data_IF_510816002484
#
_entry.id   IF_510816002484
#
_cell.length_a   1.000
_cell.length_b   1.000
_cell.length_c   1.000
_cell.angle_alpha   90.00
_cell.angle_beta   90.00
_cell.angle_gamma   90.00
#
_symmetry.space_group_name_H-M   'P 1'
#
loop_
_entity.id
_entity.type
_entity.pdbx_description
1 polymer ?
#
# COMPACT_ATOMS: atom_id res chain seq x y z
N UNK A 1 4.52 26.41 5.20
CA UNK A 1 5.36 25.32 4.85
C UNK A 1 6.58 25.80 4.58
N UNK A 2 7.75 25.87 5.10
CA UNK A 2 9.14 26.58 4.64
C UNK A 2 9.69 25.55 3.79
N UNK A 3 9.74 25.48 2.71
CA UNK A 3 10.22 23.85 1.52
C UNK A 3 11.55 23.84 1.51
N UNK A 4 11.92 23.07 2.56
CA UNK A 4 13.39 22.86 2.44
C UNK A 4 13.01 21.31 1.53
N UNK A 5 14.65 21.29 0.63
CA UNK A 5 14.84 19.44 0.06
C UNK A 5 14.55 18.43 1.26
N UNK A 6 13.44 17.68 1.17
CA UNK A 6 13.77 16.55 2.47
C UNK A 6 15.22 15.55 1.95
N UNK A 7 16.19 15.48 2.79
CA UNK A 7 17.16 15.01 3.11
C UNK A 7 16.77 13.37 2.44
N UNK A 8 17.37 12.71 1.80
CA UNK A 8 17.50 11.36 1.04
C UNK A 8 17.82 10.89 2.03
N UNK A 9 18.65 10.74 2.81
CA UNK A 9 18.90 9.93 4.32
C UNK A 9 17.65 9.87 5.10
N UNK A 10 16.57 10.84 5.29
CA UNK A 10 15.96 11.06 6.09
C UNK A 10 14.55 10.57 5.34
N UNK A 11 14.61 10.19 4.34
CA UNK A 11 13.46 10.01 3.42
C UNK A 11 13.43 8.41 3.69
N UNK A 12 14.76 7.94 3.25
CA UNK A 12 15.23 6.42 3.28
C UNK A 12 14.97 5.75 4.82
N UNK A 13 15.34 6.77 6.07
CA UNK A 13 15.26 6.21 7.20
C UNK A 13 13.89 6.05 7.27
N UNK A 14 12.99 6.61 7.09
CA UNK A 14 11.41 6.66 7.56
C UNK A 14 10.73 5.25 6.40
N UNK A 15 11.63 5.25 4.64
CA UNK A 15 10.85 4.04 4.46
C UNK A 15 11.27 2.93 5.26
N UNK A 16 12.50 2.42 5.53
CA UNK A 16 13.47 1.78 6.46
C UNK A 16 12.15 1.23 7.31
N UNK A 17 11.75 2.14 8.35
CA UNK A 17 11.11 1.85 9.69
C UNK A 17 9.47 1.85 9.14
N UNK A 18 8.92 2.00 7.81
CA UNK A 18 8.35 1.58 7.52
C UNK A 18 8.01 0.17 7.37
N UNK A 19 8.72 -0.22 6.49
CA UNK A 19 9.06 -1.20 6.12
C UNK A 19 9.37 -2.40 6.88
N UNK A 20 9.94 -2.02 8.07
CA UNK A 20 10.23 -2.89 9.26
C UNK A 20 8.77 -3.23 10.19
N UNK A 21 7.76 -2.22 10.27
CA UNK A 21 6.85 -2.34 11.13
C UNK A 21 5.68 -2.41 10.16
N UNK A 22 5.84 -3.69 8.86
CA UNK A 22 4.49 -4.02 8.14
C UNK A 22 4.70 -5.55 7.75
N UNK A 23 3.75 -5.90 8.01
CA UNK A 23 3.48 -7.03 7.56
C UNK A 23 2.29 -7.87 6.65
N UNK A 24 2.66 -8.36 5.83
CA UNK A 24 1.83 -8.53 4.48
C UNK A 24 0.85 -9.87 4.51
N UNK A 25 0.19 -10.19 4.55
CA UNK A 25 -0.61 -11.57 4.38
C UNK A 25 -1.46 -11.60 3.31
N UNK A 26 -1.11 -12.72 2.24
CA UNK A 26 -2.09 -13.16 1.16
C UNK A 26 -3.21 -13.91 1.55
N UNK A 27 -4.11 -13.00 1.56
CA UNK A 27 -5.48 -12.93 1.84
C UNK A 27 -6.59 -13.47 0.67
N UNK A 28 -6.26 -13.04 -1.10
CA UNK A 28 -7.09 -13.82 -2.22
C UNK A 28 -6.86 -13.85 -3.04
N UNK A 29 -6.85 -14.71 -4.42
CA UNK A 29 -6.37 -14.71 -5.37
C UNK A 29 -7.25 -14.71 -6.22
N UNK A 30 -8.71 -14.88 -6.09
CA UNK A 30 -9.41 -14.80 -7.21
C UNK A 30 -9.81 -13.43 -7.12
N UNK A 31 -10.01 -12.95 -8.49
CA UNK A 31 -10.38 -11.76 -8.91
C UNK A 31 -11.88 -10.88 -8.24
N UNK A 32 -13.20 -12.54 -8.58
CA UNK A 32 -14.37 -12.29 -7.69
C UNK A 32 -14.40 -11.72 -6.52
N UNK A 33 -13.26 -11.92 -5.85
CA UNK A 33 -13.52 -11.66 -4.13
C UNK A 33 -12.73 -9.94 -4.75
N UNK A 34 -11.94 -8.70 -5.26
CA UNK A 34 -11.63 -7.59 -5.34
C UNK A 34 -13.05 -6.59 -4.82
N UNK A 35 -14.41 -6.87 -5.20
CA UNK A 35 -14.95 -5.71 -4.89
C UNK A 35 -15.29 -5.92 -3.30
N UNK A 36 -15.52 -6.76 -2.53
CA UNK A 36 -15.69 -7.03 -1.38
C UNK A 36 -14.57 -6.50 -0.51
N UNK A 37 -13.16 -6.36 -0.87
CA UNK A 37 -12.28 -6.17 -0.28
C UNK A 37 -12.26 -4.53 -0.94
N UNK A 38 -12.97 -3.85 -1.63
CA UNK A 38 -12.81 -2.54 -2.75
C UNK A 38 -11.26 -2.11 -3.23
N UNK A 39 -10.50 -3.63 -3.51
CA UNK A 39 -8.98 -3.46 -4.45
C UNK A 39 -9.83 -3.30 -5.72
N UNK A 40 -10.71 -3.12 -6.41
CA UNK A 40 -11.56 -2.67 -7.28
C UNK A 40 -10.83 -1.13 -8.27
N UNK A 41 -11.09 -1.21 -9.60
CA UNK A 41 -10.83 0.35 -10.18
C UNK A 41 -11.85 1.43 -9.72
N UNK A 42 -13.06 0.92 -9.50
CA UNK A 42 -14.30 1.56 -9.00
C UNK A 42 -13.99 2.55 -7.48
N UNK A 43 -14.17 1.58 -6.58
CA UNK A 43 -14.05 1.87 -4.91
C UNK A 43 -12.12 2.29 -4.75
N UNK A 44 -11.29 1.21 -5.18
CA UNK A 44 -9.76 1.37 -4.60
C UNK A 44 -9.64 2.72 -5.01
N UNK A 45 -8.10 2.94 -3.97
CA UNK A 45 -7.79 4.35 -3.84
C UNK A 45 -6.03 3.84 -5.12
N UNK A 46 -5.84 4.44 -6.01
CA UNK A 46 -4.69 4.28 -6.31
C UNK A 46 -3.80 4.67 -5.94
N UNK A 47 -2.57 4.18 -5.40
CA UNK A 47 -1.44 5.11 -5.36
C UNK A 47 -0.37 4.75 -6.20
N UNK A 48 0.72 5.42 -6.52
CA UNK A 48 2.01 5.63 -7.28
C UNK A 48 3.18 5.89 -6.49
N UNK A 49 4.07 5.44 -6.37
CA UNK A 49 5.39 5.92 -6.14
C UNK A 49 6.45 5.54 -7.03
N UNK A 50 7.06 6.61 -7.92
CA UNK A 50 7.96 6.74 -9.27
C UNK A 50 9.04 7.50 -8.59
N UNK A 51 10.48 7.18 -8.86
CA UNK A 51 11.58 7.70 -8.75
C UNK A 51 12.00 7.99 -10.14
N UNK A 52 12.13 9.44 -10.63
CA UNK A 52 12.92 9.62 -11.48
C UNK A 52 12.63 9.32 -12.88
N UNK A 53 10.95 9.03 -12.78
CA UNK A 53 10.67 8.71 -13.80
C UNK A 53 10.28 6.58 -14.26
N UNK A 54 10.79 6.38 -13.08
CA UNK A 54 10.35 4.81 -12.76
C UNK A 54 9.39 4.49 -12.08
N UNK A 55 8.40 3.98 -12.04
CA UNK A 55 7.14 3.43 -11.32
C UNK A 55 7.99 1.99 -10.20
N UNK A 56 8.03 2.40 -8.87
CA UNK A 56 8.50 1.67 -8.20
C UNK A 56 7.29 0.80 -7.26
N UNK A 57 6.43 1.11 -7.51
CA UNK A 57 4.84 0.65 -7.13
C UNK A 57 4.17 1.18 -7.70
N UNK A 58 2.69 0.18 -8.25
CA UNK A 58 1.68 1.04 -8.24
C UNK A 58 0.35 0.32 -7.59
N UNK A 59 -0.01 0.37 -6.58
CA UNK A 59 -1.16 0.05 -5.54
C UNK A 59 -2.49 0.01 -5.75
N UNK A 60 -3.85 -0.28 -5.46
CA UNK A 60 -5.03 -0.17 -5.11
C UNK A 60 -5.11 -0.45 -3.89
N UNK A 61 -5.20 0.29 -2.62
CA UNK A 61 -5.64 0.70 -1.30
C UNK A 61 -7.23 0.26 -1.88
N UNK A 62 -7.49 -0.73 -0.74
CA UNK A 62 -9.21 -1.12 -0.22
C UNK A 62 -9.42 -0.57 1.21
N UNK A 63 -10.66 -1.19 1.84
CA UNK A 63 -11.17 -0.75 2.79
C UNK A 63 -10.36 -1.25 3.79
N UNK A 64 -10.69 -0.44 4.92
CA UNK A 64 -10.10 -1.26 5.89
C UNK A 64 -10.40 -3.14 6.39
N UNK A 65 -9.54 -3.65 7.05
CA UNK A 65 -9.13 -4.64 7.53
C UNK A 65 -10.64 -4.78 8.69
N UNK A 66 -10.06 -6.23 9.69
CA UNK A 66 -10.71 -6.43 10.81
C UNK A 66 -10.13 -5.23 12.01
N UNK A 67 -8.70 -5.74 12.54
CA UNK A 67 -7.80 -4.26 13.17
C UNK A 67 -8.60 -3.29 12.96
N UNK A 68 -7.68 -2.26 13.43
CA UNK A 68 -7.18 -0.89 13.54
C UNK A 68 -6.61 -0.70 12.62
N UNK A 69 -5.52 -1.10 12.24
CA UNK A 69 -4.22 -0.80 11.63
C UNK A 69 -4.11 -1.87 10.02
N UNK A 70 -5.14 -2.72 10.21
CA UNK A 70 -5.40 -3.54 8.79
C UNK A 70 -5.82 -2.70 7.47
N UNK A 71 -5.56 -3.03 5.95
CA UNK A 71 -6.09 -2.65 5.01
C UNK A 71 -5.87 -3.43 3.61
N UNK A 72 -6.46 -3.68 3.03
CA UNK A 72 -6.70 -5.01 1.65
C UNK A 72 -5.82 -3.59 0.64
N UNK A 73 -4.77 -4.41 0.09
CA UNK A 73 -3.59 -3.85 -0.73
C UNK A 73 -3.75 -4.65 -1.95
N UNK A 74 -3.37 -4.15 -3.27
CA UNK A 74 -3.47 -5.63 -4.52
C UNK A 74 -2.36 -4.51 -5.39
N UNK A 75 -1.49 -5.01 -5.80
CA UNK A 75 -0.51 -4.35 -6.89
C UNK A 75 -1.24 -4.19 -8.35
N UNK A 76 -1.36 -2.77 -8.91
CA UNK A 76 -2.28 -2.95 -10.20
C UNK A 76 -2.24 -3.77 -11.45
N UNK A 77 -3.30 -4.63 -11.55
CA UNK A 77 -3.19 -5.53 -12.90
C UNK A 77 -2.63 -7.07 -12.15
N UNK A 78 -2.34 -7.24 -10.86
CA UNK A 78 -2.38 -8.46 -10.13
C UNK A 78 -3.60 -8.97 -9.66
N UNK A 79 -3.91 -10.23 -9.71
CA UNK A 79 -5.07 -11.11 -8.53
C UNK A 79 -5.31 -11.14 -7.28
N UNK A 80 -3.80 -11.04 -7.12
CA UNK A 80 -3.79 -11.50 -5.26
C UNK A 80 -3.51 -10.64 -4.61
N UNK A 81 -4.32 -10.54 -3.93
CA UNK A 81 -4.96 -9.53 -2.66
C UNK A 81 -4.12 -9.84 -1.12
N UNK A 82 -3.30 -8.57 -0.87
CA UNK A 82 -2.68 -8.63 0.50
C UNK A 82 -3.39 -8.08 1.66
N UNK A 83 -3.64 -8.39 2.82
CA UNK A 83 -4.16 -7.59 4.18
C UNK A 83 -2.92 -6.75 4.82
N UNK A 84 -2.40 -5.70 4.40
CA UNK A 84 -1.00 -5.48 5.37
C UNK A 84 -2.12 -5.35 6.28
N UNK A 85 -1.18 -5.17 7.46
CA UNK A 85 -1.07 -4.66 9.01
C UNK A 85 0.18 -3.64 9.13
N UNK A 86 -0.32 -2.41 9.91
CA UNK A 86 1.14 -1.72 10.23
C UNK A 86 1.09 -1.77 12.15
N UNK A 87 2.15 -1.85 12.46
CA UNK A 87 2.65 -1.10 14.22
C UNK A 87 2.59 -0.28 13.91
N UNK A 88 2.30 0.66 13.46
CA UNK A 88 2.70 2.43 13.66
C UNK A 88 1.46 2.69 14.66
N UNK A 89 0.97 3.35 15.64
CA UNK A 89 -0.16 4.10 16.27
C UNK A 89 0.13 5.82 16.80
#
# INVERSE_FOLDING_TARGET
MNGFEASAAEITALFDALSDSLSAELVARNPASHGRMEVDSARGKRVVVSNDGDTLADLVFGKQGRGSQQIYVRPRGDERVYLLESEFA
#
